data_IF_700469329055
#
_entry.id   IF_700469329055
#
_cell.length_a   1.000
_cell.length_b   1.000
_cell.length_c   1.000
_cell.angle_alpha   90.00
_cell.angle_beta   90.00
_cell.angle_gamma   90.00
#
_symmetry.space_group_name_H-M   'P 1'
#
loop_
_entity.id
_entity.type
_entity.pdbx_description
1 polymer ?
#
# COMPACT_ATOMS: atom_id res chain seq x y z
N UNK A 1 -12.17 -7.22 -18.07
CA UNK A 1 -12.86 -6.51 -17.92
C UNK A 1 -13.58 -6.51 -16.35
N UNK A 2 -12.54 -6.14 -15.74
CA UNK A 2 -13.45 -6.44 -14.12
C UNK A 2 -14.90 -6.26 -13.97
N UNK A 3 -15.81 -7.16 -13.64
CA UNK A 3 -17.18 -6.95 -13.14
C UNK A 3 -17.20 -6.00 -11.95
N UNK A 4 -17.90 -4.57 -11.88
CA UNK A 4 -18.26 -3.81 -10.86
C UNK A 4 -19.23 -4.62 -10.16
N UNK A 5 -19.21 -5.04 -8.92
CA UNK A 5 -20.02 -5.76 -8.17
C UNK A 5 -20.98 -5.51 -7.56
N UNK A 6 -20.85 -3.56 -7.29
CA UNK A 6 -21.08 -3.10 -6.00
C UNK A 6 -22.19 -2.23 -6.92
N UNK A 7 -23.49 -2.10 -7.27
CA UNK A 7 -24.62 -1.67 -8.02
C UNK A 7 -25.00 -0.22 -7.65
N UNK A 8 -24.84 0.04 -6.43
CA UNK A 8 -25.44 1.50 -5.60
C UNK A 8 -24.61 2.45 -4.96
N UNK A 9 -23.42 2.31 -5.74
CA UNK A 9 -22.06 2.92 -5.31
C UNK A 9 -22.23 4.37 -5.83
N UNK A 10 -22.08 5.46 -5.14
CA UNK A 10 -21.38 6.67 -5.53
C UNK A 10 -20.14 7.42 -5.29
N UNK A 11 -19.09 7.70 -6.36
CA UNK A 11 -18.04 8.66 -5.90
C UNK A 11 -18.70 9.91 -4.89
N UNK A 12 -18.61 9.85 -3.77
CA UNK A 12 -18.81 10.96 -2.92
C UNK A 12 -17.61 12.07 -3.05
N UNK A 13 -17.53 13.19 -4.00
CA UNK A 13 -16.26 13.30 -3.62
C UNK A 13 -16.19 14.80 -1.86
N UNK A 14 -15.33 14.50 -1.16
CA UNK A 14 -14.91 14.98 -0.31
C UNK A 14 -14.31 16.61 -0.19
N UNK A 15 -14.63 17.39 0.68
CA UNK A 15 -14.06 19.03 0.69
C UNK A 15 -12.30 19.15 0.20
N UNK A 16 -11.68 17.89 0.42
CA UNK A 16 -9.91 18.01 0.32
C UNK A 16 -9.77 17.09 -0.82
N UNK A 17 -8.99 18.28 -1.92
CA UNK A 17 -8.43 17.30 -3.16
C UNK A 17 -6.70 16.93 -2.21
N UNK A 18 -6.44 16.25 -3.53
CA UNK A 18 -4.87 15.36 -3.43
C UNK A 18 -4.19 16.42 -3.34
N UNK A 19 -4.25 17.54 -4.30
CA UNK A 19 -3.46 18.89 -4.42
C UNK A 19 -3.20 19.68 -2.75
N UNK A 20 -4.09 19.59 -1.95
CA UNK A 20 -4.76 19.98 -0.82
C UNK A 20 -3.37 19.33 0.03
N UNK A 21 -3.97 18.17 -0.16
CA UNK A 21 -3.21 17.37 0.81
C UNK A 21 -0.98 17.27 0.15
N UNK A 22 -1.16 17.17 -0.71
CA UNK A 22 0.41 17.12 -1.14
C UNK A 22 0.94 18.52 -0.49
N UNK A 23 -0.28 19.85 -0.93
CA UNK A 23 0.39 21.27 0.28
C UNK A 23 0.99 20.88 1.05
N UNK A 24 -0.42 20.69 1.85
CA UNK A 24 0.13 20.73 3.52
C UNK A 24 1.01 19.99 3.96
N UNK A 25 0.98 18.34 3.49
CA UNK A 25 2.47 17.88 3.71
C UNK A 25 3.44 17.78 2.88
N UNK A 26 3.73 19.04 2.15
CA UNK A 26 5.13 18.98 1.49
C UNK A 26 5.46 18.21 0.60
N UNK A 27 4.85 17.47 0.56
CA UNK A 27 5.55 16.00 -0.88
C UNK A 27 4.19 15.15 -1.51
N UNK A 28 4.65 14.89 -2.34
CA UNK A 28 3.51 13.81 -3.43
C UNK A 28 3.23 12.65 -2.87
N UNK A 29 2.09 11.74 -2.93
CA UNK A 29 2.21 10.83 -2.48
C UNK A 29 2.42 9.66 -3.61
N UNK A 30 3.04 8.51 -3.18
CA UNK A 30 3.27 7.51 -4.27
C UNK A 30 3.16 6.61 -3.73
N UNK A 31 2.92 5.49 -4.32
CA UNK A 31 2.88 3.81 -3.93
C UNK A 31 4.50 3.28 -4.80
N UNK A 32 5.67 2.84 -3.76
CA UNK A 32 6.41 1.74 -4.51
C UNK A 32 6.15 0.33 -4.15
N UNK A 33 6.06 -0.65 -5.45
CA UNK A 33 5.27 -1.72 -4.88
C UNK A 33 7.00 -2.65 -5.25
N UNK A 34 7.42 -3.12 -4.22
CA UNK A 34 8.48 -4.43 -4.51
C UNK A 34 8.02 -5.59 -4.57
N UNK A 35 8.35 -6.23 -5.83
CA UNK A 35 7.94 -7.27 -6.54
C UNK A 35 9.27 -8.21 -6.82
N UNK A 36 9.13 -9.46 -6.36
CA UNK A 36 10.27 -10.73 -6.35
C UNK A 36 9.99 -11.73 -5.56
N UNK A 37 11.20 -12.78 -5.60
CA UNK A 37 11.08 -14.03 -4.99
C UNK A 37 11.18 -14.31 -4.12
N UNK A 38 10.62 -15.23 -3.30
CA UNK A 38 10.82 -15.02 -1.15
C UNK A 38 12.48 -15.35 -1.35
N UNK A 39 12.40 -14.16 -0.50
CA UNK A 39 14.68 -14.29 -0.54
C UNK A 39 14.93 -12.96 -0.92
N UNK A 40 14.37 -12.25 -2.15
CA UNK A 40 15.23 -11.90 -2.95
C UNK A 40 15.56 -10.49 -1.87
N UNK A 41 15.21 -9.94 -1.12
CA UNK A 41 15.62 -8.77 0.09
C UNK A 41 14.69 -7.81 -0.47
N UNK A 42 13.28 -7.81 -0.88
CA UNK A 42 11.97 -6.96 -0.69
C UNK A 42 12.08 -5.99 0.33
N UNK A 43 11.82 -7.29 1.78
CA UNK A 43 11.32 -6.40 3.25
C UNK A 43 12.85 -5.56 3.75
N UNK A 44 14.07 -6.23 3.42
CA UNK A 44 15.55 -5.71 3.52
C UNK A 44 15.69 -4.37 2.95
N UNK A 45 15.19 -4.30 1.74
CA UNK A 45 15.36 -2.83 1.07
C UNK A 45 14.07 -2.03 1.38
N UNK A 46 12.68 -2.41 1.79
CA UNK A 46 11.82 -1.52 2.38
C UNK A 46 11.33 -1.20 3.66
N UNK A 47 12.60 -1.88 4.20
CA UNK A 47 13.17 -1.25 5.77
C UNK A 47 14.16 -0.20 5.78
N UNK A 48 15.17 -0.14 4.90
CA UNK A 48 16.44 0.56 4.93
C UNK A 48 16.01 1.85 3.84
N UNK A 49 14.76 1.95 3.11
CA UNK A 49 14.01 2.82 2.35
C UNK A 49 13.35 3.64 3.23
N UNK A 50 12.41 3.10 4.23
CA UNK A 50 11.48 3.56 5.06
C UNK A 50 12.32 4.39 5.88
N UNK A 51 13.82 4.21 6.39
CA UNK A 51 14.66 4.81 7.87
C UNK A 51 15.34 6.01 6.20
N UNK A 52 15.69 6.05 5.43
CA UNK A 52 16.38 6.70 4.59
C UNK A 52 14.98 8.03 4.26
N UNK A 53 13.58 7.68 4.03
CA UNK A 53 12.94 8.67 4.05
C UNK A 53 12.49 9.46 5.36
N UNK A 54 12.74 8.95 6.46
CA UNK A 54 12.56 9.54 7.38
C UNK A 54 13.52 10.49 7.96
N UNK A 55 14.51 10.35 8.02
CA UNK A 55 15.75 10.86 7.41
C UNK A 55 15.42 12.00 6.51
N UNK A 56 15.09 12.29 5.13
CA UNK A 56 14.48 12.99 5.06
C UNK A 56 13.24 14.26 5.00
N UNK A 57 12.84 13.86 5.99
CA UNK A 57 11.54 14.10 6.67
C UNK A 57 10.49 14.07 5.57
N UNK A 58 10.30 13.02 4.96
CA UNK A 58 9.23 12.03 4.10
C UNK A 58 8.79 11.17 5.37
N UNK A 59 6.98 11.59 4.92
CA UNK A 59 6.00 10.47 5.59
C UNK A 59 5.87 9.79 4.58
N UNK A 60 6.33 8.18 5.06
CA UNK A 60 6.02 7.38 4.32
C UNK A 60 5.78 6.16 5.46
N UNK A 61 5.32 4.91 4.92
CA UNK A 61 4.48 3.81 6.02
C UNK A 61 5.01 1.99 5.12
N UNK A 62 5.34 1.60 5.11
CA UNK A 62 6.11 -0.14 4.87
C UNK A 62 4.56 -0.87 5.22
N UNK A 63 4.00 -1.31 3.84
CA UNK A 63 3.13 -2.43 3.84
C UNK A 63 3.87 -3.83 3.81
N UNK A 64 4.08 -4.65 4.32
CA UNK A 64 4.81 -6.05 4.25
C UNK A 64 3.56 -7.10 4.62
N UNK A 65 3.78 -7.77 3.72
CA UNK A 65 3.39 -9.34 3.75
C UNK A 65 3.17 -10.05 4.98
N UNK A 66 4.22 -9.59 5.70
CA UNK A 66 3.97 -10.48 7.13
C UNK A 66 3.27 -9.60 8.00
N UNK A 67 3.47 -8.43 8.13
CA UNK A 67 2.17 -7.29 8.91
C UNK A 67 0.98 -7.36 8.60
N UNK A 68 0.60 -7.50 6.74
CA UNK A 68 -0.76 -7.36 6.82
C UNK A 68 -1.58 -8.72 7.20
N UNK A 69 -0.85 -9.93 6.74
CA UNK A 69 -1.38 -10.71 7.37
C UNK A 69 -1.97 -11.13 8.52
N UNK A 70 -1.10 -10.67 9.33
CA UNK A 70 -1.16 -10.36 10.91
C UNK A 70 -2.52 -9.37 11.33
N UNK A 71 -2.83 -8.81 10.31
CA UNK A 71 -4.16 -7.73 10.72
C UNK A 71 -5.00 -7.69 9.61
N UNK A 72 -5.20 -6.73 8.57
CA UNK A 72 -6.06 -6.70 7.61
C UNK A 72 -6.37 -8.33 6.31
N UNK A 73 -5.63 -9.31 6.24
CA UNK A 73 -5.77 -9.74 5.31
C UNK A 73 -5.35 -11.52 6.21
N UNK A 74 -5.58 -11.60 7.92
CA UNK A 74 -5.54 -12.46 8.10
C UNK A 74 -6.00 -13.49 8.04
N UNK A 75 -7.36 -13.52 7.52
CA UNK A 75 -8.39 -14.71 6.76
C UNK A 75 -7.69 -15.17 4.95
N UNK A 76 -6.59 -14.49 4.87
CA UNK A 76 -6.47 -15.38 3.76
C UNK A 76 -4.98 -16.29 3.65
N UNK A 77 -5.26 -17.35 2.72
CA UNK A 77 -4.23 -18.56 3.27
C UNK A 77 -2.97 -18.32 1.70
N UNK A 78 -2.67 -19.24 1.01
CA UNK A 78 -1.13 -19.12 0.40
C UNK A 78 -1.82 -19.75 -0.56
N UNK A 79 -3.51 -19.85 -0.98
CA UNK A 79 -3.68 -20.36 -2.09
C UNK A 79 -3.74 -19.43 -3.93
N UNK A 80 -3.39 -19.87 -4.66
CA UNK A 80 -3.33 -19.19 -6.14
C UNK A 80 -4.63 -17.86 -5.38
N UNK A 81 -5.74 -18.45 -5.33
CA UNK A 81 -7.21 -17.79 -5.00
C UNK A 81 -6.45 -16.00 -3.85
N UNK A 82 -6.11 -16.83 -2.54
CA UNK A 82 -5.72 -16.20 -1.88
C UNK A 82 -4.86 -15.07 -1.56
N UNK A 83 -3.78 -15.55 -2.90
CA UNK A 83 -3.02 -14.21 -2.75
C UNK A 83 -3.00 -13.64 -3.94
N UNK A 84 -4.45 -13.98 -4.95
CA UNK A 84 -4.59 -12.86 -5.61
C UNK A 84 -5.80 -12.10 -4.75
N UNK A 85 -6.37 -12.11 -4.23
CA UNK A 85 -6.95 -11.16 -3.11
C UNK A 85 -6.05 -10.57 -2.05
N UNK A 86 -4.84 -10.94 -1.88
CA UNK A 86 -3.98 -10.47 -0.51
C UNK A 86 -3.01 -9.03 -1.32
N UNK A 87 -3.41 -8.91 -3.09
CA UNK A 87 -2.47 -7.91 -3.88
C UNK A 87 -3.60 -6.74 -3.74
#
# INVERSE_FOLDING_TARGET
>A
MTKQKATNVHWHEGDIARADRNRFLGQKGATLWFTGLSGSGKSTIAVALEAALYELGKLSYRLDGDNIRMGINRNLGFSAEDRTENI
#
